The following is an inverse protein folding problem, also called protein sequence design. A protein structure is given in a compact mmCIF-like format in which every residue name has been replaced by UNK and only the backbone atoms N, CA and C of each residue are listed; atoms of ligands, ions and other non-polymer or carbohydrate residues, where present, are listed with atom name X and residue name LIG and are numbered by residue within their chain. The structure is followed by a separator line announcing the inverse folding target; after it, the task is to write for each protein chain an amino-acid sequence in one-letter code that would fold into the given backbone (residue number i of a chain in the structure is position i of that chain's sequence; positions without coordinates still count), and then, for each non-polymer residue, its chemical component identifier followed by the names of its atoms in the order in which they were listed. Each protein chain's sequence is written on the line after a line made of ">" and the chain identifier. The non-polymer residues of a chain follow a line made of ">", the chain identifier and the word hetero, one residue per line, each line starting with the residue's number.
data_IF_367140429077
#
_entry.id   IF_367140429077
#
_cell.length_a   1.000
_cell.length_b   1.000
_cell.length_c   1.000
_cell.angle_alpha   90.00
_cell.angle_beta   90.00
_cell.angle_gamma   90.00
#
_symmetry.space_group_name_H-M   'P 1'
#
loop_
_entity.id
_entity.type
_entity.pdbx_description
1 polymer ?
#
# COMPACT_ATOMS: atom_id res chain seq x y z
N UNK A 1 -24.11 14.53 -1.87
CA UNK A 1 -22.94 14.68 -1.41
C UNK A 1 -23.03 13.71 -0.81
N UNK A 2 -21.53 12.28 -1.05
CA UNK A 2 -21.24 11.48 0.04
C UNK A 2 -20.75 11.79 0.70
N UNK A 3 -21.15 11.80 2.05
CA UNK A 3 -20.39 12.40 3.42
C UNK A 3 -19.53 11.13 3.71
N UNK A 4 -18.30 11.42 3.67
CA UNK A 4 -17.22 10.76 4.39
C UNK A 4 -16.65 11.04 5.35
N UNK A 5 -16.16 10.66 6.23
CA UNK A 5 -14.86 11.14 7.22
C UNK A 5 -13.34 10.51 7.30
N UNK A 6 -12.42 11.08 7.62
CA UNK A 6 -10.98 10.92 7.58
C UNK A 6 -10.46 10.52 9.05
N UNK A 7 -10.08 10.19 9.02
CA UNK A 7 -9.62 9.70 10.29
C UNK A 7 -8.12 9.78 10.34
N UNK A 8 -6.89 9.93 10.91
CA UNK A 8 -5.26 9.90 10.59
C UNK A 8 -5.14 9.34 11.98
N UNK A 9 -4.60 7.87 11.55
CA UNK A 9 -4.23 7.34 12.92
C UNK A 9 -2.78 6.23 12.27
N UNK A 10 -2.22 5.34 13.00
CA UNK A 10 -0.81 5.28 13.49
C UNK A 10 -0.39 4.24 13.72
N UNK A 11 -0.13 3.15 12.79
CA UNK A 11 0.16 1.19 13.15
C UNK A 11 1.76 1.25 12.64
N UNK A 12 2.05 1.08 14.07
CA UNK A 12 3.30 0.35 13.79
C UNK A 12 4.04 2.03 14.29
N UNK A 13 4.65 1.92 12.91
CA UNK A 13 5.72 3.24 12.24
C UNK A 13 5.00 3.59 11.11
N UNK A 14 4.07 3.29 10.89
CA UNK A 14 3.23 4.23 9.59
C UNK A 14 1.75 5.37 10.12
N UNK A 15 1.94 6.15 9.35
CA UNK A 15 0.80 7.11 9.50
C UNK A 15 -0.19 6.62 8.49
N UNK A 16 -1.27 6.40 8.73
CA UNK A 16 -2.09 5.89 7.83
C UNK A 16 -3.58 7.01 8.17
N UNK A 17 -4.75 6.31 7.06
CA UNK A 17 -6.04 7.27 6.44
C UNK A 17 -7.35 6.14 6.53
N UNK A 18 -7.87 6.27 7.79
CA UNK A 18 -9.19 5.33 7.71
C UNK A 18 -9.84 6.66 7.38
N UNK A 19 -10.75 6.19 6.12
CA UNK A 19 -11.57 6.49 5.68
C UNK A 19 -13.41 5.94 5.57
N UNK A 20 -14.28 6.59 6.21
CA UNK A 20 -15.72 5.92 6.81
C UNK A 20 -16.44 6.54 5.51
N UNK A 21 -17.85 5.81 5.49
CA UNK A 21 -19.06 6.44 4.75
C UNK A 21 -20.01 5.49 5.44
N UNK A 22 -21.37 6.08 4.89
CA UNK A 22 -22.13 4.92 5.16
C UNK A 22 -21.92 3.55 3.92
N UNK A 23 -21.33 3.49 3.19
CA UNK A 23 -21.52 2.52 2.48
C UNK A 23 -20.21 1.24 2.42
N UNK A 24 -19.08 2.42 2.86
CA UNK A 24 -17.52 1.14 3.55
C UNK A 24 -17.26 2.39 4.45
N UNK A 25 -15.86 1.30 4.35
CA UNK A 25 -14.28 1.65 5.07
C UNK A 25 -13.37 0.78 4.19
N UNK A 26 -12.46 2.19 4.41
CA UNK A 26 -11.31 1.87 3.66
C UNK A 26 -9.94 2.52 4.68
N UNK A 27 -9.03 1.62 4.81
CA UNK A 27 -7.67 1.95 5.72
C UNK A 27 -6.56 1.89 4.38
N UNK A 28 -5.79 3.34 4.53
CA UNK A 28 -4.67 3.31 3.56
C UNK A 28 -3.42 3.80 4.55
N UNK A 29 -2.30 3.47 4.23
CA UNK A 29 -0.90 3.56 4.64
C UNK A 29 -0.61 4.89 3.63
N UNK A 30 -0.24 6.08 4.43
CA UNK A 30 0.78 7.29 3.69
C UNK A 30 1.50 7.03 2.75
N UNK A 31 2.58 6.04 3.18
CA UNK A 31 3.40 5.42 2.60
C UNK A 31 2.78 4.05 1.68
N UNK A 32 3.66 4.22 0.34
CA UNK A 32 3.19 3.46 -1.06
C UNK A 32 1.63 3.74 -1.12
N UNK A 33 0.88 5.36 -0.43
CA UNK A 33 -0.89 5.12 -0.71
C UNK A 33 -1.42 4.08 -0.93
N UNK A 34 -0.82 2.87 -0.15
CA UNK A 34 -1.42 1.23 -0.07
C UNK A 34 -2.41 1.53 0.21
N UNK A 35 -3.79 0.40 -0.49
CA UNK A 35 -4.88 0.37 0.59
C UNK A 35 -4.76 -1.21 1.49
N UNK A 36 -4.63 -0.96 2.96
CA UNK A 36 -4.32 -1.89 3.40
C UNK A 36 -5.43 -3.02 3.51
N UNK A 37 -7.09 -2.04 3.67
CA UNK A 37 -8.13 -2.65 4.08
C UNK A 37 -9.16 -1.98 3.23
N UNK A 38 -10.33 -2.55 2.56
CA UNK A 38 -11.56 -2.37 2.35
C UNK A 38 -12.65 -3.00 2.74
N UNK A 39 -13.97 -2.66 3.19
CA UNK A 39 -15.14 -3.46 3.70
C UNK A 39 -16.02 -2.64 3.25
N UNK A 40 -17.47 -2.98 2.40
CA UNK A 40 -18.49 -2.27 2.31
C UNK A 40 -19.55 -3.04 3.83
N UNK A 41 -20.24 -2.04 3.78
CA UNK A 41 -21.09 -2.11 5.16
C UNK A 41 -22.35 -2.95 4.72
N UNK A 42 -22.36 -3.78 6.05
CA UNK A 42 -23.07 -5.26 5.90
C UNK A 42 -22.46 -6.67 5.23
N UNK A 43 -21.00 -6.58 4.26
CA UNK A 43 -20.66 -7.37 3.57
C UNK A 43 -19.27 -7.64 4.70
N UNK A 44 -19.03 -8.55 4.33
CA UNK A 44 -17.09 -9.32 4.23
C UNK A 44 -16.63 -8.12 3.49
N UNK A 45 -14.87 -8.35 5.02
CA UNK A 45 -13.84 -7.66 4.08
C UNK A 45 -13.79 -8.18 2.51
N UNK A 46 -13.66 -7.00 1.38
CA UNK A 46 -13.08 -7.39 0.67
C UNK A 46 -11.73 -7.33 0.38
N UNK A 47 -10.95 -6.41 0.98
CA UNK A 47 -9.14 -6.23 1.20
C UNK A 47 -9.08 -6.80 3.08
N UNK A 48 -8.50 -7.70 2.78
CA UNK A 48 -7.82 -8.07 4.16
C UNK A 48 -6.61 -7.94 4.69
N UNK A 49 -6.61 -7.02 6.20
CA UNK A 49 -5.42 -6.70 6.84
C UNK A 49 -5.06 -7.73 7.76
N UNK A 50 -3.84 -8.59 7.79
CA UNK A 50 -3.50 -9.34 8.70
C UNK A 50 -3.32 -8.51 10.44
N UNK A 51 -4.07 -9.86 11.33
CA UNK A 51 -3.41 -8.85 12.69
C UNK A 51 -1.92 -9.15 12.95
N UNK A 52 -1.07 -10.38 11.51
CA UNK A 52 0.69 -10.42 11.52
C UNK A 52 1.31 -9.25 10.86
N UNK A 53 0.39 -8.38 10.03
CA UNK A 53 0.85 -7.19 9.43
C UNK A 53 2.02 -6.36 10.04
N UNK A 54 2.99 -5.68 9.80
CA UNK A 54 3.84 -5.77 9.86
C UNK A 54 4.17 -4.02 9.63
N UNK A 55 3.79 -3.23 10.16
CA UNK A 55 3.95 -1.25 9.50
C UNK A 55 5.39 -0.82 10.23
N UNK A 56 6.49 -1.36 8.74
CA UNK A 56 7.38 -0.88 9.82
C UNK A 56 8.13 0.51 8.27
N UNK A 57 8.78 1.58 8.42
CA UNK A 57 9.26 2.94 7.39
C UNK A 57 10.07 1.92 6.57
N UNK A 58 10.27 2.51 5.07
CA UNK A 58 10.57 1.57 4.02
C UNK A 58 9.97 0.09 3.60
N UNK A 59 9.26 -0.33 4.34
CA UNK A 59 8.73 -1.90 3.71
C UNK A 59 7.50 -1.58 3.54
N UNK A 60 7.07 -2.01 2.28
CA UNK A 60 5.29 -2.32 1.86
C UNK A 60 5.00 -3.15 2.68
N UNK A 61 4.34 -3.03 3.42
CA UNK A 61 2.84 -3.33 4.04
C UNK A 61 2.12 -4.88 3.55
N UNK A 62 2.18 -6.19 4.28
CA UNK A 62 1.78 -7.25 3.34
C UNK A 62 0.43 -7.46 3.57
N UNK A 63 -0.58 -6.25 2.65
CA UNK A 63 -1.86 -6.63 3.14
C UNK A 63 -2.69 -5.61 1.86
N UNK A 64 -3.64 -6.25 1.42
CA UNK A 64 -3.85 -5.23 0.22
C UNK A 64 -3.90 -4.75 -1.08
N UNK A 65 -3.35 -3.71 -1.29
CA UNK A 65 -3.17 -3.25 -2.59
C UNK A 65 -1.94 -2.56 -2.80
N UNK A 66 -0.63 -3.08 -2.76
CA UNK A 66 0.68 -2.62 -3.03
C UNK A 66 0.84 -2.22 -4.69
N UNK A 67 1.20 -0.90 -4.88
CA UNK A 67 1.28 -0.47 -6.14
C UNK A 67 3.11 -0.58 -6.46
N UNK A 68 3.33 -1.68 -7.62
CA UNK A 68 4.37 -1.81 -8.17
C UNK A 68 5.02 -1.29 -9.31
N UNK A 69 5.58 0.11 -8.99
CA UNK A 69 6.52 1.14 -9.92
C UNK A 69 7.33 1.80 -9.57
N UNK A 70 8.07 1.99 -10.85
CA UNK A 70 8.19 1.66 -12.04
C UNK A 70 8.40 0.49 -12.11
N UNK A 71 8.41 -0.48 -12.29
CA UNK A 71 8.81 -2.36 -12.29
C UNK A 71 7.87 -3.06 -11.86
N UNK A 72 7.77 -3.95 -12.66
CA UNK A 72 6.95 -5.40 -11.57
C UNK A 72 7.68 -6.48 -10.99
N UNK A 73 7.65 -7.29 -10.14
CA UNK A 73 8.25 -8.16 -9.73
C UNK A 73 9.88 -7.88 -9.59
N UNK A 74 11.15 -8.89 -9.82
CA UNK A 74 11.99 -8.66 -10.06
C UNK A 74 12.72 -7.56 -11.16
N UNK A 75 13.54 -6.65 -10.65
CA UNK A 75 14.04 -6.04 -11.90
C UNK A 75 14.57 -6.25 -13.10
N UNK A 76 15.38 -7.24 -13.23
CA UNK A 76 16.49 -8.08 -14.13
C UNK A 76 15.24 -8.94 -14.86
N UNK A 77 14.12 -8.95 -14.30
CA UNK A 77 13.16 -9.97 -15.60
C UNK A 77 11.78 -8.75 -16.49
N UNK A 78 12.69 -7.45 -16.17
CA UNK A 78 12.13 -6.42 -16.74
C UNK A 78 12.40 -5.97 -18.09
N UNK A 79 12.28 -5.27 -19.43
CA UNK A 79 12.86 -4.69 -20.19
C UNK A 79 14.68 -3.60 -20.13
N UNK A 80 15.40 -4.21 -20.83
CA UNK A 80 16.71 -3.31 -20.50
C UNK A 80 16.28 -1.80 -20.26
N UNK A 81 15.49 -1.02 -21.07
CA UNK A 81 15.26 0.48 -20.79
C UNK A 81 14.39 0.44 -19.53
N UNK A 82 13.78 -0.33 -18.82
CA UNK A 82 13.20 -0.37 -17.32
C UNK A 82 14.69 -0.49 -16.82
N UNK A 83 15.36 -1.69 -16.71
CA UNK A 83 16.49 -1.92 -15.94
C UNK A 83 17.78 -0.72 -15.38
N UNK A 84 17.73 0.22 -16.70
CA UNK A 84 18.23 1.16 -16.77
C UNK A 84 17.72 2.15 -16.02
N UNK A 85 16.42 1.97 -15.42
CA UNK A 85 16.15 3.44 -14.89
C UNK A 85 16.55 3.86 -13.64
N UNK A 86 17.19 2.27 -12.88
CA UNK A 86 17.47 2.20 -11.93
C UNK A 86 19.11 1.96 -11.70
N UNK A 87 20.25 2.77 -11.04
CA UNK A 87 21.23 2.78 -10.63
C UNK A 87 22.01 2.16 -9.45
N UNK A 88 20.81 2.00 -8.35
CA UNK A 88 21.46 1.49 -7.08
C UNK A 88 22.06 0.08 -7.28
N UNK A 89 22.71 -0.63 -6.16
CA UNK A 89 23.47 -2.07 -6.10
C UNK A 89 22.47 -2.86 -5.87
N UNK A 90 21.67 -3.15 -5.48
CA UNK A 90 20.43 -3.70 -5.41
C UNK A 90 19.11 -3.29 -5.77
N UNK A 91 18.45 -3.95 -6.63
CA UNK A 91 17.05 -3.23 -6.95
C UNK A 91 16.29 -4.04 -6.00
N UNK A 92 14.90 -3.29 -5.54
CA UNK A 92 14.03 -4.16 -4.45
C UNK A 92 13.09 -5.06 -5.53
N UNK A 93 12.58 -5.72 -5.45
CA UNK A 93 11.52 -6.17 -6.31
C UNK A 93 10.25 -5.57 -6.25
N UNK A 94 9.36 -5.26 -7.19
CA UNK A 94 8.37 -4.39 -7.51
C UNK A 94 8.24 -2.80 -6.45
N UNK A 95 9.73 -2.54 -7.07
CA UNK A 95 10.06 -1.24 -6.94
C UNK A 95 9.82 -0.74 -6.12
N UNK A 96 9.94 0.92 -6.20
CA UNK A 96 10.16 1.95 -4.95
C UNK A 96 8.75 2.27 -4.18
N UNK A 97 7.92 2.74 -5.01
CA UNK A 97 6.49 3.26 -4.91
C UNK A 97 6.22 2.83 -3.69
N UNK A 98 5.58 1.45 -3.09
CA UNK A 98 5.21 1.23 -2.42
C UNK A 98 5.82 1.06 -0.45
N UNK A 99 7.15 1.84 -0.66
CA UNK A 99 7.97 2.47 0.26
C UNK A 99 8.44 3.14 0.92
N UNK A 100 7.96 4.31 -0.36
CA UNK A 100 8.21 5.65 -0.03
C UNK A 100 6.48 6.55 0.46
N UNK A 101 7.11 7.74 0.78
CA UNK A 101 6.28 8.56 1.58
C UNK A 101 5.74 9.79 1.01
#
# INVERSE_FOLDING_TARGET
>A
MATYQVVTEQHGKLNCWRISSDRAELLIAQQGAQILSYQRVGEPPLLWLSDQAIFRQGKSVRAGVPVCWPWFGNLQRNPQAVQAMYHGEQAPAHALARSRH
#
